data_IF_860758377807
#
_entry.id   IF_860758377807
#
_cell.length_a   1.000
_cell.length_b   1.000
_cell.length_c   1.000
_cell.angle_alpha   90.00
_cell.angle_beta   90.00
_cell.angle_gamma   90.00
#
_symmetry.space_group_name_H-M   'P 1'
#
loop_
_entity.id
_entity.type
_entity.pdbx_description
1 polymer ?
#
# COMPACT_ATOMS: atom_id res chain seq x y z
N UNK A 1 -5.39 -6.42 3.34
CA UNK A 1 -4.50 -6.48 4.02
C UNK A 1 -3.67 -7.17 4.65
N UNK A 2 -2.33 -7.61 5.69
CA UNK A 2 -1.93 -8.88 6.11
C UNK A 2 -0.85 -8.22 7.52
N UNK A 3 -0.53 -9.91 7.54
CA UNK A 3 1.31 -9.71 8.59
C UNK A 3 0.46 -9.44 9.68
N UNK A 4 -0.79 -9.96 10.53
CA UNK A 4 -0.41 -9.36 11.77
C UNK A 4 -0.39 -10.47 12.79
N UNK A 5 0.33 -11.49 12.12
CA UNK A 5 0.98 -11.71 13.18
C UNK A 5 2.35 -11.85 13.40
N UNK A 6 2.86 -10.68 11.95
CA UNK A 6 4.28 -10.06 12.68
C UNK A 6 3.99 -8.52 13.61
N UNK A 7 3.19 -8.75 14.51
CA UNK A 7 3.67 -8.07 15.71
C UNK A 7 3.58 -6.22 15.41
N UNK A 8 3.29 -5.79 14.06
CA UNK A 8 2.99 -4.55 13.56
C UNK A 8 1.70 -4.47 15.03
N UNK A 9 1.16 -2.87 15.17
CA UNK A 9 -0.38 -2.53 15.65
C UNK A 9 -1.69 -2.21 15.05
N UNK A 10 -1.55 -3.90 14.28
CA UNK A 10 -2.56 -4.50 13.83
C UNK A 10 -2.12 -4.74 11.95
N UNK A 11 -3.02 -5.37 11.26
CA UNK A 11 -2.51 -5.92 9.80
C UNK A 11 -2.27 -4.88 8.90
N UNK A 12 -1.01 -4.80 8.09
CA UNK A 12 -0.33 -3.68 7.62
C UNK A 12 -1.01 -3.57 5.88
N UNK A 13 -0.57 -2.31 5.38
CA UNK A 13 -1.48 -2.31 3.72
C UNK A 13 -0.54 -3.10 2.73
N UNK A 14 -1.18 -4.02 1.85
CA UNK A 14 -0.67 -4.27 0.82
C UNK A 14 -1.05 -5.11 -0.43
N UNK A 15 -0.88 -5.17 -1.67
CA UNK A 15 -1.78 -5.58 -2.59
C UNK A 15 -1.62 -7.03 -3.22
N UNK A 16 -2.75 -7.49 -3.30
CA UNK A 16 -3.20 -8.83 -4.04
C UNK A 16 -3.57 -8.66 -5.71
N UNK A 17 -3.73 -9.64 -6.51
CA UNK A 17 -4.20 -9.72 -8.00
C UNK A 17 -5.78 -10.30 -6.92
N UNK A 18 -6.53 -9.11 -7.53
CA UNK A 18 -8.34 -9.32 -7.77
C UNK A 18 -8.44 -9.05 -9.47
N UNK A 19 -9.14 -10.09 -10.11
CA UNK A 19 -9.71 -9.35 -11.54
C UNK A 19 -10.81 -8.80 -11.47
N UNK A 20 -10.45 -7.62 -11.79
CA UNK A 20 -11.85 -6.61 -12.00
C UNK A 20 -11.65 -5.48 -10.62
N UNK A 21 -10.40 -5.58 -9.65
CA UNK A 21 -10.31 -4.56 -8.90
C UNK A 21 -9.06 -3.57 -9.28
N UNK A 22 -8.85 -2.59 -8.93
CA UNK A 22 -8.22 -1.32 -8.90
C UNK A 22 -7.71 -1.04 -7.26
N UNK A 23 -6.90 -0.09 -7.37
CA UNK A 23 -5.82 0.46 -6.39
C UNK A 23 -5.47 1.79 -6.73
N UNK A 24 -6.12 3.14 -5.97
CA UNK A 24 -5.45 4.28 -5.96
C UNK A 24 -4.25 4.67 -5.51
N UNK A 25 -3.23 4.98 -6.30
CA UNK A 25 -1.79 4.91 -5.47
C UNK A 25 -1.84 6.83 -5.78
N UNK A 26 -0.52 7.31 -5.46
CA UNK A 26 0.76 8.18 -5.50
C UNK A 26 2.18 7.44 -6.25
N UNK A 27 2.56 8.24 -7.24
CA UNK A 27 3.60 7.96 -7.87
C UNK A 27 4.50 9.27 -7.42
N UNK A 28 5.64 8.35 -6.99
CA UNK A 28 6.79 9.96 -6.59
C UNK A 28 8.16 9.02 -7.80
N UNK A 29 8.37 10.41 -8.22
CA UNK A 29 9.98 10.16 -8.74
C UNK A 29 10.99 9.92 -7.40
N UNK A 30 11.70 8.63 -7.60
CA UNK A 30 13.02 8.64 -6.19
C UNK A 30 14.37 9.12 -6.95
N UNK A 31 15.31 9.19 -6.19
CA UNK A 31 16.61 8.77 -7.09
C UNK A 31 17.19 7.80 -6.56
N UNK A 32 17.90 7.02 -7.08
CA UNK A 32 18.60 5.68 -6.83
C UNK A 32 18.96 5.49 -5.23
N UNK A 33 19.51 6.58 -4.67
CA UNK A 33 20.11 6.54 -3.16
C UNK A 33 18.78 6.79 -2.53
N UNK A 34 17.78 7.15 -2.47
CA UNK A 34 16.03 7.26 -2.15
C UNK A 34 15.35 5.80 -2.09
N UNK A 35 15.26 4.95 -3.41
CA UNK A 35 14.96 3.66 -3.54
C UNK A 35 15.76 3.29 -3.08
N UNK A 36 17.16 2.79 -3.11
CA UNK A 36 17.77 1.55 -1.71
C UNK A 36 17.35 2.13 -0.44
N UNK A 37 17.16 2.90 -0.31
CA UNK A 37 16.88 3.62 1.45
C UNK A 37 15.27 2.94 1.40
N UNK A 38 14.61 2.95 0.73
CA UNK A 38 13.24 2.66 0.98
C UNK A 38 13.37 0.98 0.79
N UNK A 39 13.94 0.38 0.02
CA UNK A 39 14.22 -1.44 0.18
C UNK A 39 14.93 -1.64 1.24
N UNK A 40 15.56 -0.77 2.34
CA UNK A 40 16.08 -1.20 3.45
C UNK A 40 14.64 -1.11 4.88
N UNK A 41 13.78 0.51 4.60
CA UNK A 41 13.05 0.29 5.36
C UNK A 41 11.77 -0.53 5.59
N UNK A 42 11.42 -0.92 4.13
CA UNK A 42 10.00 -2.12 3.87
C UNK A 42 10.86 -3.32 4.13
N UNK A 43 12.14 -3.42 4.86
CA UNK A 43 12.44 -4.61 4.85
C UNK A 43 12.63 -6.00 3.80
N UNK A 44 13.06 -5.10 2.69
CA UNK A 44 13.28 -6.16 1.22
C UNK A 44 14.47 -7.45 1.61
N UNK A 45 15.58 -6.61 2.57
CA UNK A 45 16.59 -7.69 2.80
C UNK A 45 16.48 -8.88 3.99
N UNK A 46 14.92 -8.74 4.91
CA UNK A 46 14.44 -9.33 5.43
C UNK A 46 13.58 -10.07 5.34
N UNK A 47 12.78 -9.95 3.87
CA UNK A 47 12.25 -10.98 2.79
C UNK A 47 10.41 -10.53 3.74
N UNK A 48 10.30 -8.99 3.80
CA UNK A 48 9.08 -8.59 4.88
C UNK A 48 8.50 -8.52 3.67
N UNK A 49 8.81 -7.85 2.56
CA UNK A 49 8.12 -7.05 1.57
C UNK A 49 9.02 -7.63 0.42
N UNK A 50 8.52 -8.24 -0.98
CA UNK A 50 8.86 -7.98 -2.08
C UNK A 50 8.66 -6.93 -2.64
N UNK A 51 9.95 -6.18 -3.84
CA UNK A 51 9.19 -5.62 -4.71
C UNK A 51 9.01 -5.61 -5.84
N UNK A 52 8.41 -5.32 -6.61
CA UNK A 52 7.54 -5.79 -8.19
C UNK A 52 7.43 -4.69 -8.99
N UNK A 53 7.64 -4.78 -9.72
CA UNK A 53 7.55 -3.58 -10.88
C UNK A 53 5.66 -4.49 -11.45
N UNK A 54 4.97 -2.45 -11.57
CA UNK A 54 3.50 -2.68 -12.21
C UNK A 54 3.44 -1.63 -13.17
N UNK A 55 2.84 -1.58 -13.82
CA UNK A 55 2.25 -0.93 -14.49
C UNK A 55 0.87 0.07 -14.39
N UNK A 56 1.04 1.30 -13.74
CA UNK A 56 0.09 1.80 -12.98
C UNK A 56 -0.06 2.69 -14.25
N UNK A 57 -1.81 3.15 -14.28
CA UNK A 57 -2.41 3.88 -15.55
C UNK A 57 -3.28 5.30 -14.89
N UNK A 58 -2.71 5.67 -15.84
CA UNK A 58 -2.82 7.61 -15.05
C UNK A 58 -3.25 8.10 -16.66
N UNK A 59 -3.92 9.37 -16.20
CA UNK A 59 -4.47 10.11 -17.76
C UNK A 59 -3.20 10.47 -18.57
N UNK A 60 -1.95 10.51 -18.04
CA UNK A 60 -0.90 10.79 -19.14
C UNK A 60 -0.65 9.86 -19.76
N UNK A 61 -0.79 8.51 -19.67
CA UNK A 61 0.25 7.78 -19.60
C UNK A 61 -0.05 6.21 -18.91
N UNK A 62 1.09 4.85 -18.73
CA UNK A 62 1.03 4.34 -18.27
C UNK A 62 2.41 3.33 -17.82
N UNK A 63 2.99 4.69 -17.08
CA UNK A 63 4.15 4.08 -16.35
C UNK A 63 4.40 2.65 -15.68
N UNK A 64 6.20 2.46 -15.87
CA UNK A 64 6.29 1.61 -14.94
C UNK A 64 6.64 2.17 -13.77
N UNK A 65 6.10 1.24 -12.12
CA UNK A 65 6.40 2.15 -10.75
C UNK A 65 6.93 0.64 -9.93
N UNK A 66 7.37 1.03 -9.23
CA UNK A 66 7.96 -0.19 -7.83
C UNK A 66 6.83 0.24 -7.18
N UNK A 67 6.31 -0.82 -6.40
CA UNK A 67 5.53 -1.13 -5.43
C UNK A 67 6.33 -2.08 -4.19
N UNK A 68 6.01 -2.30 -3.31
CA UNK A 68 6.11 -3.25 -2.24
C UNK A 68 5.48 -4.21 -1.76
N UNK A 69 5.13 -5.99 -1.73
CA UNK A 69 3.66 -6.49 -1.91
C UNK A 69 4.43 -7.37 -0.30
N UNK A 70 3.57 -7.31 1.00
CA UNK A 70 3.96 -8.45 2.30
C UNK A 70 4.04 -9.68 1.84
N UNK A 71 5.22 -10.35 1.39
CA UNK A 71 5.54 -11.58 1.79
C UNK A 71 4.74 -12.42 3.29
N UNK A 72 3.49 -12.37 3.04
CA UNK A 72 2.82 -13.17 4.06
C UNK A 72 1.14 -12.85 3.62
N UNK A 73 0.55 -14.08 4.78
CA UNK A 73 -1.05 -14.36 4.31
C UNK A 73 -1.74 -12.86 3.95
N UNK A 74 -2.31 -12.85 3.27
CA UNK A 74 -3.50 -11.61 2.81
C UNK A 74 -4.72 -12.21 4.33
N UNK A 75 -4.71 -10.78 5.06
CA UNK A 75 -6.09 -10.88 5.83
C UNK A 75 -5.95 -10.22 7.38
N UNK A 76 -6.52 -10.33 8.44
CA UNK A 76 -6.65 -9.36 9.52
C UNK A 76 -7.02 -7.71 9.29
N UNK A 77 -7.25 -7.52 10.15
CA UNK A 77 -7.55 -5.77 10.05
C UNK A 77 -6.14 -4.95 10.88
N UNK A 78 -6.55 -3.52 9.71
CA UNK A 78 -5.72 -2.68 10.29
C UNK A 78 -6.24 -1.95 11.58
N UNK A 79 -5.33 -1.38 12.36
CA UNK A 79 -5.69 -0.94 13.55
C UNK A 79 -6.69 0.97 13.09
N UNK A 80 -7.23 1.58 14.03
CA UNK A 80 -8.15 2.83 13.63
C UNK A 80 -7.13 3.42 13.00
N UNK A 81 -6.15 3.85 13.98
CA UNK A 81 -4.86 4.72 13.67
C UNK A 81 -4.05 4.77 12.30
N UNK A 82 -4.22 3.52 11.68
CA UNK A 82 -3.49 2.90 10.55
C UNK A 82 -4.23 3.79 9.37
N UNK A 83 -5.36 3.07 9.66
CA UNK A 83 -6.89 3.41 8.28
C UNK A 83 -6.75 4.71 8.56
N UNK A 84 -6.87 5.50 9.39
CA UNK A 84 -7.08 7.20 9.58
C UNK A 84 -5.70 7.82 9.02
N UNK A 85 -4.51 7.73 9.21
CA UNK A 85 -3.44 8.21 8.27
C UNK A 85 -3.47 8.01 6.74
N UNK A 86 -3.67 6.57 6.18
CA UNK A 86 -3.96 6.40 5.01
C UNK A 86 -5.42 7.10 4.66
N UNK A 87 -6.35 7.24 5.04
CA UNK A 87 -7.19 7.67 4.36
C UNK A 87 -6.97 9.33 4.50
N UNK A 88 -5.98 9.97 4.61
CA UNK A 88 -5.78 11.61 4.87
C UNK A 88 -4.58 11.57 4.08
N UNK A 89 -3.60 10.46 3.74
CA UNK A 89 -3.39 10.21 2.39
C UNK A 89 -3.55 10.38 1.48
N UNK A 90 -4.89 9.56 1.13
CA UNK A 90 -5.29 9.63 -0.15
C UNK A 90 -5.95 10.66 -0.49
N UNK A 91 -6.74 11.37 0.80
CA UNK A 91 -7.23 12.91 0.48
C UNK A 91 -6.53 13.72 0.08
N UNK A 92 -5.65 13.83 0.73
CA UNK A 92 -3.85 14.43 0.06
C UNK A 92 -3.72 14.18 -1.25
N UNK A 93 -3.94 13.21 -1.79
CA UNK A 93 -3.28 13.14 -3.05
C UNK A 93 -4.64 13.27 -3.88
N UNK A 94 -6.03 13.56 -3.62
CA UNK A 94 -6.46 13.82 -4.62
C UNK A 94 -7.59 12.58 -5.03
N UNK A 95 -7.23 11.56 -4.19
CA UNK A 95 -8.38 10.29 -4.62
C UNK A 95 -9.31 10.12 -4.27
N UNK A 96 -10.28 10.11 -5.64
CA UNK A 96 -11.89 10.04 -5.79
C UNK A 96 -12.64 9.41 -4.50
N UNK A 97 -13.65 10.07 -4.30
CA UNK A 97 -14.72 10.43 -2.77
C UNK A 97 -14.95 9.02 -2.98
N UNK A 98 -14.91 8.08 -3.66
CA UNK A 98 -15.86 6.84 -3.78
C UNK A 98 -14.68 5.68 -3.03
N UNK A 99 -13.11 6.06 -3.46
CA UNK A 99 -12.02 5.59 -3.37
C UNK A 99 -12.09 5.81 -1.50
N UNK A 100 -11.93 6.65 -1.50
CA UNK A 100 -12.08 7.42 0.47
C UNK A 100 -13.06 6.73 0.73
N UNK A 101 -14.17 6.55 0.66
CA UNK A 101 -15.49 6.05 1.30
C UNK A 101 -15.65 4.13 1.42
N UNK A 102 -14.67 3.68 0.41
CA UNK A 102 -14.34 2.28 0.34
C UNK A 102 -13.07 2.46 2.06
N UNK A 103 -12.24 2.93 1.41
CA UNK A 103 -11.09 3.20 2.99
C UNK A 103 -12.01 3.12 4.28
N UNK A 104 -12.95 4.55 4.25
CA UNK A 104 -13.71 4.23 5.53
C UNK A 104 -14.51 3.51 6.31
N UNK A 105 -15.02 2.39 4.95
CA UNK A 105 -15.58 1.50 5.61
C UNK A 105 -15.22 0.24 5.91
N UNK A 106 -13.96 -0.01 5.41
CA UNK A 106 -12.92 -1.07 6.21
C UNK A 106 -13.28 -1.10 6.94
N UNK A 107 -13.32 -2.61 8.09
CA UNK A 107 -13.69 -2.79 9.26
C UNK A 107 -11.81 -2.56 9.78
N UNK A 108 -11.95 -1.96 11.30
CA UNK A 108 -10.37 -1.75 11.96
C UNK A 108 -10.43 -2.75 13.16
N UNK A 109 -9.10 -3.25 13.90
CA UNK A 109 -9.41 -4.11 15.48
C UNK A 109 -9.54 -2.17 16.51
N UNK A 110 -10.33 -3.42 17.54
CA UNK A 110 -10.90 -2.80 18.22
C UNK A 110 -10.35 -1.80 18.92
#
# INVERSE_FOLDING_TARGET
FGGEEIGWEGAVATVAEEPNSSVFVSLYDLTESDELNLDEWEGVNTDLYRKIRVRVETLDGSPLAYIYVLNSFEGGLPSRRYLEIMIAAAQQAGAPEDYIDDLRNRATEG
#
